data_IF_443331898068
#
_entry.id   IF_443331898068
#
_cell.length_a   1.000
_cell.length_b   1.000
_cell.length_c   1.000
_cell.angle_alpha   90.00
_cell.angle_beta   90.00
_cell.angle_gamma   90.00
#
_symmetry.space_group_name_H-M   'P 1'
#
loop_
_entity.id
_entity.type
_entity.pdbx_description
1 polymer ?
#
# COMPACT_ATOMS: atom_id res chain seq x y z
N UNK A 1 27.10 -46.60 0.77
CA UNK A 1 25.96 -46.22 1.92
C UNK A 1 24.91 -44.99 1.48
N UNK A 2 25.25 -44.55 0.15
CA UNK A 2 24.66 -43.39 -0.57
C UNK A 2 23.27 -43.80 -1.49
N UNK A 3 23.98 -44.65 -2.03
CA UNK A 3 22.76 -45.41 -3.10
C UNK A 3 21.18 -45.99 -2.99
N UNK A 4 21.07 -46.57 -1.62
CA UNK A 4 19.99 -46.56 -0.99
C UNK A 4 19.11 -45.72 -0.32
N UNK A 5 19.93 -44.49 0.16
CA UNK A 5 19.32 -43.95 0.79
C UNK A 5 18.54 -42.88 -0.32
N UNK A 6 19.07 -42.68 -1.74
CA UNK A 6 18.53 -42.25 -3.36
C UNK A 6 17.39 -42.94 -3.41
N UNK A 7 17.53 -44.05 -3.50
CA UNK A 7 15.85 -44.58 -3.78
C UNK A 7 14.96 -44.53 -2.70
N UNK A 8 15.15 -44.88 -1.36
CA UNK A 8 13.73 -44.08 -0.45
C UNK A 8 13.62 -43.43 -0.14
N UNK A 9 14.17 -42.43 -0.63
CA UNK A 9 13.86 -40.94 -1.17
C UNK A 9 12.79 -40.53 -2.06
N UNK A 10 12.80 -41.54 -3.61
CA UNK A 10 12.33 -41.28 -4.56
C UNK A 10 11.05 -41.48 -4.85
N UNK A 11 11.04 -42.85 -3.56
CA UNK A 11 9.90 -43.52 -3.36
C UNK A 11 8.70 -42.94 -2.63
N UNK A 12 9.25 -42.05 -1.90
CA UNK A 12 7.86 -41.45 -1.16
C UNK A 12 7.72 -40.27 -1.42
N UNK A 13 8.24 -39.78 -2.62
CA UNK A 13 7.24 -38.47 -3.54
C UNK A 13 6.64 -38.85 -3.93
N UNK A 14 6.94 -40.42 -4.93
CA UNK A 14 5.73 -41.04 -5.68
C UNK A 14 4.27 -41.50 -5.08
N UNK A 15 4.65 -41.86 -3.90
CA UNK A 15 3.59 -41.81 -2.75
C UNK A 15 2.74 -40.92 -2.92
N UNK A 16 3.76 -39.96 -2.23
CA UNK A 16 2.64 -38.53 -2.19
C UNK A 16 2.32 -38.24 -3.24
N UNK A 17 2.39 -37.88 -4.18
CA UNK A 17 1.86 -37.66 -5.37
C UNK A 17 0.44 -38.02 -6.33
N UNK A 18 0.79 -39.65 -5.91
CA UNK A 18 -0.55 -40.37 -6.22
C UNK A 18 -1.90 -40.11 -4.94
N UNK A 19 -1.24 -40.12 -3.75
CA UNK A 19 -2.45 -40.02 -2.63
C UNK A 19 -3.12 -37.75 -2.85
N UNK A 20 -2.24 -37.21 -3.57
CA UNK A 20 -2.56 -35.89 -3.91
C UNK A 20 -3.51 -35.84 -4.84
N UNK A 21 -3.56 -36.30 -6.42
CA UNK A 21 -4.51 -36.09 -7.35
C UNK A 21 -5.46 -37.24 -6.85
N UNK A 22 -5.61 -38.55 -5.87
CA UNK A 22 -6.71 -39.02 -5.87
C UNK A 22 -8.10 -37.92 -4.96
N UNK A 23 -7.48 -37.41 -4.27
CA UNK A 23 -8.26 -36.31 -3.35
C UNK A 23 -8.76 -35.16 -4.33
N UNK A 24 -7.87 -34.65 -5.29
CA UNK A 24 -8.77 -33.67 -5.84
C UNK A 24 -9.33 -34.20 -7.13
N UNK A 25 -9.57 -35.07 -7.61
CA UNK A 25 -10.41 -35.73 -8.59
C UNK A 25 -11.27 -36.30 -8.07
N UNK A 26 -11.63 -36.99 -7.04
CA UNK A 26 -12.59 -37.28 -6.53
C UNK A 26 -14.12 -36.71 -6.15
N UNK A 27 -13.66 -35.62 -5.79
CA UNK A 27 -14.48 -34.42 -5.24
C UNK A 27 -15.32 -33.98 -6.72
N UNK A 28 -15.23 -34.53 -8.27
CA UNK A 28 -15.70 -34.03 -9.31
C UNK A 28 -16.62 -34.59 -10.00
N UNK A 29 -17.45 -35.92 -9.10
CA UNK A 29 -18.21 -36.47 -9.68
C UNK A 29 -19.31 -37.74 -8.72
N UNK A 30 -19.57 -36.62 -7.53
CA UNK A 30 -21.22 -36.71 -7.10
C UNK A 30 -21.65 -35.76 -6.98
N UNK A 31 -22.85 -35.48 -7.92
CA UNK A 31 -23.83 -35.11 -8.27
C UNK A 31 -24.89 -35.96 -9.27
N UNK A 32 -24.80 -36.83 -8.74
CA UNK A 32 -26.06 -38.26 -9.58
C UNK A 32 -27.51 -37.97 -9.44
N UNK A 33 -27.93 -37.47 -10.45
CA UNK A 33 -29.45 -37.23 -10.73
C UNK A 33 -30.45 -37.85 -10.32
N UNK A 34 -31.25 -37.68 -8.90
CA UNK A 34 -32.20 -38.00 -8.68
C UNK A 34 -33.20 -37.14 -8.57
N UNK A 35 -34.64 -38.36 -8.97
CA UNK A 35 -35.84 -37.76 -9.92
C UNK A 35 -36.92 -36.64 -9.50
N UNK A 36 -37.26 -35.83 -10.38
CA UNK A 36 -38.06 -34.73 -9.70
C UNK A 36 -39.51 -34.87 -9.28
N UNK A 37 -39.84 -34.55 -7.80
CA UNK A 37 -40.85 -34.24 -7.85
C UNK A 37 -41.78 -33.02 -7.85
N UNK A 38 -42.80 -33.18 -8.71
CA UNK A 38 -43.84 -32.22 -9.55
C UNK A 38 -44.22 -30.97 -8.64
N UNK A 39 -43.84 -29.95 -8.59
CA UNK A 39 -44.30 -28.98 -7.98
C UNK A 39 -44.89 -27.79 -8.49
N UNK A 40 -46.19 -27.16 -8.25
CA UNK A 40 -46.55 -26.12 -8.44
C UNK A 40 -45.54 -24.86 -8.61
N UNK A 41 -45.84 -24.10 -9.72
CA UNK A 41 -45.67 -22.43 -9.60
C UNK A 41 -45.40 -21.73 -8.48
N UNK A 42 -44.38 -21.67 -8.09
CA UNK A 42 -44.37 -20.87 -6.83
C UNK A 42 -44.00 -19.20 -7.74
N UNK A 43 -44.38 -18.06 -7.97
CA UNK A 43 -44.44 -16.83 -8.09
C UNK A 43 -42.76 -16.70 -7.75
N UNK A 44 -41.90 -16.36 -7.84
CA UNK A 44 -40.69 -15.66 -7.70
C UNK A 44 -40.90 -14.38 -7.91
N UNK A 45 -41.00 -13.98 -6.49
CA UNK A 45 -40.80 -12.79 -5.96
C UNK A 45 -39.38 -11.84 -6.52
N UNK A 46 -39.03 -11.78 -7.55
CA UNK A 46 -37.65 -10.87 -7.44
C UNK A 46 -37.72 -9.81 -6.71
N UNK A 47 -37.01 -9.79 -5.19
CA UNK A 47 -36.55 -8.88 -5.11
C UNK A 47 -35.25 -7.69 -5.38
N UNK A 48 -35.56 -6.93 -6.26
CA UNK A 48 -34.28 -5.90 -6.64
C UNK A 48 -33.24 -6.05 -6.06
N UNK A 49 -32.30 -6.82 -6.46
CA UNK A 49 -30.52 -6.23 -5.80
C UNK A 49 -30.44 -5.21 -6.05
N UNK A 50 -30.34 -4.71 -4.54
CA UNK A 50 -29.73 -3.17 -4.65
C UNK A 50 -28.44 -3.09 -4.72
N UNK A 51 -28.12 -2.86 -5.94
CA UNK A 51 -26.91 -2.19 -6.66
C UNK A 51 -26.54 -1.01 -5.33
N UNK A 52 -25.21 -1.44 -4.86
CA UNK A 52 -24.98 -0.21 -3.71
C UNK A 52 -25.07 0.95 -5.00
N UNK A 53 -25.63 1.92 -3.64
CA UNK A 53 -25.87 3.09 -4.45
C UNK A 53 -24.72 4.02 -4.88
N UNK A 54 -24.50 4.64 -6.16
CA UNK A 54 -23.11 4.94 -6.69
C UNK A 54 -23.47 6.65 -5.40
N UNK A 55 -22.05 6.67 -4.82
CA UNK A 55 -21.85 7.93 -3.86
C UNK A 55 -21.74 9.03 -4.64
N UNK A 56 -22.55 10.16 -4.66
CA UNK A 56 -22.31 11.38 -5.36
C UNK A 56 -20.73 11.68 -4.82
N UNK A 57 -20.14 11.59 -5.82
CA UNK A 57 -18.45 12.36 -5.34
C UNK A 57 -18.24 13.78 -6.64
N UNK A 58 -17.89 14.27 -6.43
CA UNK A 58 -17.16 15.20 -7.21
C UNK A 58 -15.69 15.03 -8.01
N UNK A 59 -16.02 13.48 -7.74
CA UNK A 59 -14.05 12.98 -8.44
C UNK A 59 -14.43 12.65 -9.95
N UNK A 60 -13.39 13.02 -10.68
CA UNK A 60 -13.31 13.61 -12.29
C UNK A 60 -11.96 12.56 -12.00
N UNK A 61 -11.73 12.02 -13.75
CA UNK A 61 -10.72 11.47 -14.25
C UNK A 61 -9.73 12.86 -14.76
N UNK A 62 -8.96 12.84 -14.00
CA UNK A 62 -8.00 13.54 -14.35
C UNK A 62 -6.75 12.90 -15.78
N UNK A 63 -6.66 12.06 -15.68
CA UNK A 63 -6.07 11.16 -16.85
C UNK A 63 -7.14 10.49 -17.40
N UNK A 64 -7.09 10.25 -19.00
CA UNK A 64 -7.83 8.31 -19.55
C UNK A 64 -7.12 7.69 -18.56
N UNK A 65 -8.34 6.56 -18.56
CA UNK A 65 -8.20 4.94 -17.74
C UNK A 65 -7.39 4.15 -18.75
N UNK A 66 -5.60 4.32 -18.50
CA UNK A 66 -4.90 3.44 -19.56
C UNK A 66 -4.00 1.63 -18.36
N UNK A 67 -3.50 0.94 -18.66
CA UNK A 67 -3.05 0.20 -18.38
C UNK A 67 -2.06 0.52 -17.51
N UNK A 68 -1.23 1.97 -17.89
CA UNK A 68 0.27 2.71 -17.27
C UNK A 68 -0.71 3.67 -16.53
N UNK A 69 -1.78 3.79 -16.11
CA UNK A 69 -2.27 4.67 -15.21
C UNK A 69 -2.50 4.55 -14.00
N UNK A 70 -2.17 5.08 -13.18
CA UNK A 70 -2.50 5.17 -11.79
C UNK A 70 -3.95 5.62 -11.51
N UNK A 71 -4.67 5.19 -10.75
CA UNK A 71 -5.74 5.30 -10.97
C UNK A 71 -6.83 5.13 -9.31
N UNK A 72 -7.47 5.39 -8.78
CA UNK A 72 -8.20 5.22 -7.53
C UNK A 72 -9.70 5.01 -7.59
N UNK A 73 -9.71 3.97 -7.01
CA UNK A 73 -11.28 3.41 -6.97
C UNK A 73 -12.15 3.74 -5.88
N UNK A 74 -13.31 3.87 -6.14
CA UNK A 74 -14.38 4.52 -4.48
C UNK A 74 -14.94 3.71 -4.31
N UNK A 75 -15.74 2.90 -3.63
CA UNK A 75 -17.22 2.74 -2.84
C UNK A 75 -17.22 3.07 -1.78
N UNK A 76 -18.55 2.70 -1.24
CA UNK A 76 -19.20 3.17 -0.05
C UNK A 76 -18.12 3.36 0.72
N UNK A 77 -17.45 2.79 1.49
CA UNK A 77 -16.34 3.15 2.78
C UNK A 77 -15.47 2.89 2.55
N UNK A 78 -15.03 2.80 0.96
CA UNK A 78 -13.05 2.66 0.92
C UNK A 78 -12.57 3.34 -0.42
N UNK A 79 -11.81 3.57 -0.55
CA UNK A 79 -11.13 4.21 -1.44
C UNK A 79 -9.33 3.70 -1.81
N UNK A 80 -9.19 3.05 -2.83
CA UNK A 80 -8.21 1.84 -2.87
C UNK A 80 -6.96 2.81 -4.13
N UNK A 81 -6.21 2.58 -4.25
CA UNK A 81 -5.32 2.61 -5.93
C UNK A 81 -5.59 1.35 -6.98
N UNK A 82 -5.23 1.74 -7.52
CA UNK A 82 -4.77 0.65 -9.39
C UNK A 82 -4.05 1.26 -9.95
N UNK A 83 -2.58 0.29 -10.27
CA UNK A 83 -1.81 0.41 -10.90
C UNK A 83 -1.32 -1.15 -11.18
N UNK A 84 -1.03 -0.78 -12.73
CA UNK A 84 -0.90 -1.94 -13.92
C UNK A 84 -1.59 -3.59 -13.33
N UNK A 85 -3.09 -3.64 -13.20
CA UNK A 85 -4.08 -4.69 -12.97
C UNK A 85 -3.80 -5.27 -11.39
N UNK A 86 -3.05 -4.65 -10.19
CA UNK A 86 -2.88 -4.64 -9.24
C UNK A 86 -3.95 -3.90 -8.81
N UNK A 87 -4.26 -3.78 -7.65
CA UNK A 87 -5.12 -2.96 -6.24
C UNK A 87 -4.53 -2.75 -4.85
N UNK A 88 -4.13 -1.66 -4.66
CA UNK A 88 -3.89 -0.85 -3.22
C UNK A 88 -4.56 -0.24 -2.41
N UNK A 89 -4.59 -1.17 -1.10
CA UNK A 89 -5.13 -0.52 0.02
C UNK A 89 -4.17 0.08 1.39
N UNK A 90 -5.38 0.98 2.38
CA UNK A 90 -3.82 1.83 2.80
C UNK A 90 -3.64 0.78 4.61
N UNK A 91 -3.64 -0.53 4.04
CA UNK A 91 -3.40 -1.19 5.55
C UNK A 91 -2.10 -1.62 5.82
N UNK A 92 -0.97 -1.51 4.83
CA UNK A 92 0.25 -1.84 5.24
C UNK A 92 1.54 -0.38 4.08
N UNK A 93 1.72 0.28 5.36
CA UNK A 93 2.54 1.59 5.01
C UNK A 93 3.93 0.77 4.45
N UNK A 94 4.95 -0.14 5.44
CA UNK A 94 5.97 -0.76 4.96
C UNK A 94 5.83 -1.56 3.89
N UNK A 95 5.35 -2.68 3.75
CA UNK A 95 5.58 -3.28 2.54
C UNK A 95 3.95 -3.38 1.89
N UNK A 96 3.94 -2.21 1.03
CA UNK A 96 2.63 -2.38 0.01
C UNK A 96 2.64 -3.38 -0.74
N UNK A 97 1.93 -4.14 -0.71
CA UNK A 97 1.69 -5.33 -1.52
C UNK A 97 0.16 -5.22 -2.67
N UNK A 98 0.36 -5.48 -4.03
CA UNK A 98 -0.74 -4.87 -4.81
C UNK A 98 -1.41 -6.14 -4.32
N UNK A 99 -3.34 -6.17 -4.70
CA UNK A 99 -3.52 -7.97 -4.71
C UNK A 99 -4.18 -7.98 -6.27
N UNK A 100 -4.54 -9.35 -6.55
CA UNK A 100 -5.01 -9.48 -8.03
C UNK A 100 -6.80 -9.27 -7.62
N UNK A 101 -7.09 -8.51 -9.06
CA UNK A 101 -8.84 -8.05 -8.03
C UNK A 101 -9.84 -9.83 -8.59
N UNK A 102 -10.34 -9.84 -7.46
CA UNK A 102 -11.62 -10.69 -7.26
C UNK A 102 -13.13 -10.10 -8.20
N UNK A 103 -13.24 -8.71 -8.39
CA UNK A 103 -13.92 -7.61 -9.05
C UNK A 103 -13.62 -6.58 -9.05
N UNK A 104 -13.39 -6.31 -10.10
CA UNK A 104 -13.30 -4.45 -10.65
C UNK A 104 -14.54 -3.89 -10.36
N UNK A 105 -15.59 -4.23 -10.53
CA UNK A 105 -17.20 -3.48 -10.81
C UNK A 105 -17.60 -2.88 -9.48
N UNK A 106 -17.08 -3.45 -8.07
CA UNK A 106 -17.15 -2.86 -7.03
C UNK A 106 -16.79 -1.02 -7.36
N UNK A 107 -15.87 -0.89 -7.71
CA UNK A 107 -15.53 0.44 -7.48
C UNK A 107 -16.08 1.45 -8.98
N UNK A 108 -16.04 2.51 -8.44
CA UNK A 108 -16.43 4.06 -9.74
C UNK A 108 -14.82 4.15 -9.71
N UNK A 109 -14.13 3.91 -11.20
CA UNK A 109 -12.39 4.64 -10.80
C UNK A 109 -12.28 5.64 -11.91
N UNK A 110 -11.35 6.59 -11.28
CA UNK A 110 -10.47 7.55 -11.60
C UNK A 110 -9.41 7.63 -12.33
N UNK A 111 -8.95 7.59 -13.24
CA UNK A 111 -7.50 8.50 -13.66
C UNK A 111 -7.14 9.42 -12.90
N UNK A 112 -5.49 9.26 -12.15
CA UNK A 112 -4.74 9.92 -11.59
C UNK A 112 -3.92 10.72 -12.58
N UNK A 113 -3.05 10.18 -13.03
CA UNK A 113 -1.46 10.25 -13.52
C UNK A 113 -1.09 9.12 -14.33
N UNK A 114 -0.56 9.42 -15.27
CA UNK A 114 0.25 8.30 -16.65
C UNK A 114 1.67 8.08 -15.43
N UNK A 115 1.80 6.67 -15.81
CA UNK A 115 3.56 6.97 -15.67
C UNK A 115 4.41 7.67 -16.59
N UNK A 116 5.36 8.01 -16.21
CA UNK A 116 6.54 9.14 -17.11
C UNK A 116 6.56 8.34 -18.37
N UNK A 117 7.15 9.29 -19.30
CA UNK A 117 7.85 8.58 -20.64
C UNK A 117 9.42 8.16 -20.67
N UNK A 118 8.88 6.75 -21.12
CA UNK A 118 9.99 5.81 -21.20
C UNK A 118 9.84 4.87 -20.16
N UNK A 119 8.69 4.59 -19.76
CA UNK A 119 8.11 3.28 -18.60
C UNK A 119 7.32 2.56 -19.38
N UNK A 120 7.57 1.33 -19.76
CA UNK A 120 7.15 0.69 -20.77
C UNK A 120 6.16 -0.16 -19.99
N UNK A 121 5.08 -0.59 -20.32
CA UNK A 121 4.03 -1.08 -19.64
C UNK A 121 4.24 -2.61 -19.48
N UNK A 122 4.25 -3.21 -18.19
CA UNK A 122 4.78 -4.73 -18.42
C UNK A 122 6.45 -4.83 -17.84
N UNK A 123 6.94 -4.50 -18.44
CA UNK A 123 8.73 -4.97 -18.55
C UNK A 123 9.42 -4.17 -16.85
N UNK A 124 9.49 -3.63 -16.54
CA UNK A 124 9.88 -3.36 -14.83
C UNK A 124 9.24 -3.96 -13.56
N UNK A 125 10.24 -4.53 -13.08
CA UNK A 125 9.63 -5.43 -11.66
C UNK A 125 9.99 -3.86 -11.12
N UNK A 126 10.33 -2.88 -10.81
CA UNK A 126 10.33 -1.93 -10.16
C UNK A 126 9.20 -0.59 -10.27
N UNK A 127 8.14 -0.82 -10.76
CA UNK A 127 7.44 0.11 -11.40
C UNK A 127 6.43 -0.40 -10.19
N UNK A 128 5.99 0.23 -9.27
CA UNK A 128 4.91 0.16 -8.06
C UNK A 128 4.56 1.21 -7.28
N UNK A 129 3.17 0.94 -7.41
CA UNK A 129 3.06 1.95 -5.63
C UNK A 129 3.71 1.49 -4.59
N UNK A 130 4.71 1.97 -4.21
CA UNK A 130 5.36 2.06 -3.35
C UNK A 130 5.04 2.54 -1.49
N UNK A 131 3.60 3.25 -1.87
CA UNK A 131 3.45 3.48 -0.29
C UNK A 131 1.58 4.21 -0.94
N UNK A 132 0.59 4.12 0.30
CA UNK A 132 -0.62 4.76 -0.35
C UNK A 132 -1.53 4.73 1.07
N UNK A 133 -2.09 6.17 1.30
CA UNK A 133 -2.19 6.51 3.09
C UNK A 133 -3.39 7.35 2.34
N UNK A 134 -4.64 6.71 3.39
CA UNK A 134 -6.05 7.90 3.20
C UNK A 134 -6.22 8.83 4.29
N UNK A 135 -5.98 9.93 4.10
CA UNK A 135 -6.68 10.91 5.13
C UNK A 135 -7.84 10.59 5.96
N UNK A 136 -7.77 11.59 7.33
CA UNK A 136 -9.08 11.00 7.88
C UNK A 136 -10.18 11.18 7.40
N UNK A 137 -10.13 11.87 6.69
CA UNK A 137 -11.32 12.50 5.67
C UNK A 137 -11.87 11.33 4.79
N UNK A 138 -11.33 10.30 4.46
CA UNK A 138 -11.14 8.92 3.75
C UNK A 138 -11.47 9.23 2.31
N UNK A 139 -11.32 10.33 1.96
CA UNK A 139 -11.38 11.15 0.44
C UNK A 139 -10.10 11.68 0.03
N UNK A 140 -9.76 12.10 0.60
CA UNK A 140 -7.93 12.49 0.12
C UNK A 140 -6.92 11.56 0.51
N UNK A 141 -5.95 11.79 -0.09
CA UNK A 141 -5.15 10.79 0.18
C UNK A 141 -3.40 11.12 -0.37
N UNK A 142 -2.67 10.16 0.41
CA UNK A 142 -1.18 10.34 0.09
C UNK A 142 -0.77 9.01 -1.12
N UNK A 143 0.12 9.82 -1.71
CA UNK A 143 0.38 8.00 -2.55
C UNK A 143 2.22 8.38 -3.36
N UNK A 144 2.83 7.18 -3.05
CA UNK A 144 4.26 6.83 -3.59
C UNK A 144 3.94 6.49 -4.65
N UNK A 145 4.68 6.71 -5.66
CA UNK A 145 5.10 6.04 -6.91
C UNK A 145 6.40 5.69 -7.15
N UNK A 146 6.97 4.37 -6.75
CA UNK A 146 8.35 4.39 -7.46
C UNK A 146 8.31 3.72 -9.35
N UNK A 147 9.11 4.59 -10.08
CA UNK A 147 9.15 4.24 -11.39
C UNK A 147 11.12 4.77 -11.85
N UNK A 148 11.21 3.75 -12.74
CA UNK A 148 12.82 3.58 -12.82
C UNK A 148 13.86 4.41 -11.99
N UNK A 149 13.47 3.95 -10.70
CA UNK A 149 14.53 4.42 -9.51
C UNK A 149 14.12 5.43 -8.91
N UNK A 150 13.29 6.30 -9.59
CA UNK A 150 12.87 7.81 -8.60
C UNK A 150 11.57 7.35 -7.79
N UNK A 151 11.75 7.81 -6.97
CA UNK A 151 9.89 7.90 -5.87
C UNK A 151 9.35 9.13 -6.59
N UNK A 152 8.10 9.34 -6.87
CA UNK A 152 7.28 10.64 -6.44
C UNK A 152 6.02 10.43 -5.74
N UNK A 153 6.09 11.38 -4.97
CA UNK A 153 5.29 11.85 -3.79
C UNK A 153 4.06 13.00 -4.37
N UNK A 154 2.84 12.27 -4.30
CA UNK A 154 1.77 12.39 -4.81
C UNK A 154 0.46 13.08 -3.79
N UNK A 155 -0.17 14.12 -3.79
CA UNK A 155 -1.47 14.40 -2.97
C UNK A 155 -2.71 14.35 -3.65
N UNK A 156 -3.96 13.93 -3.60
CA UNK A 156 -4.93 13.86 -3.80
C UNK A 156 -5.80 14.23 -2.80
N UNK A 157 -6.26 15.47 -3.61
CA UNK A 157 -7.40 16.21 -2.58
C UNK A 157 -8.59 16.99 -3.43
N UNK A 158 -9.47 16.10 -3.24
CA UNK A 158 -10.55 16.61 -4.23
C UNK A 158 -11.21 18.24 -3.97
N UNK A 159 -11.40 18.27 -2.76
CA UNK A 159 -11.54 19.96 -2.58
C UNK A 159 -10.26 21.15 -2.79
N UNK A 160 -9.24 20.85 -3.33
CA UNK A 160 -8.25 21.31 -3.47
C UNK A 160 -8.68 22.22 -5.46
N UNK A 161 -7.88 23.14 -5.74
CA UNK A 161 -8.17 23.91 -6.47
C UNK A 161 -7.23 22.78 -7.72
N UNK A 162 -6.30 22.39 -7.52
CA UNK A 162 -5.59 21.13 -7.99
C UNK A 162 -5.85 20.26 -6.92
N UNK A 163 -6.79 18.95 -8.10
CA UNK A 163 -7.14 18.03 -7.52
C UNK A 163 -6.20 17.18 -7.07
N UNK A 164 -5.12 16.75 -7.85
CA UNK A 164 -3.87 15.99 -7.57
C UNK A 164 -2.53 17.18 -8.04
N UNK A 165 -1.57 16.90 -6.93
CA UNK A 165 -0.58 17.81 -6.42
C UNK A 165 0.59 16.51 -7.10
N UNK A 166 2.00 16.87 -7.50
CA UNK A 166 2.93 16.03 -7.19
C UNK A 166 3.98 17.10 -6.31
N UNK A 167 4.05 16.60 -5.02
CA UNK A 167 4.20 17.04 -3.88
C UNK A 167 5.54 17.18 -3.99
N UNK A 168 6.41 16.29 -4.14
CA UNK A 168 8.31 16.01 -4.74
C UNK A 168 8.38 15.00 -5.50
N UNK A 169 9.35 15.30 -6.48
CA UNK A 169 9.96 13.60 -6.64
C UNK A 169 11.67 13.87 -6.08
N UNK A 170 11.73 12.56 -5.64
CA UNK A 170 13.34 12.20 -5.08
C UNK A 170 13.84 11.29 -6.93
N UNK A 171 14.99 11.86 -6.75
CA UNK A 171 15.78 11.02 -7.70
C UNK A 171 16.75 9.89 -6.68
N UNK A 172 17.08 9.01 -7.56
CA UNK A 172 18.07 8.18 -6.78
C UNK A 172 19.34 8.69 -6.16
N UNK A 173 19.18 8.09 -4.53
CA UNK A 173 20.17 8.57 -3.74
C UNK A 173 20.03 8.26 -2.53
N UNK A 174 20.83 8.68 -2.21
CA UNK A 174 20.81 8.58 -0.17
C UNK A 174 20.25 9.65 0.34
N UNK A 175 19.00 9.40 1.48
CA UNK A 175 17.46 9.41 1.69
C UNK A 175 16.74 9.73 0.80
N UNK A 176 16.80 9.12 -0.34
CA UNK A 176 15.78 9.02 -1.05
C UNK A 176 14.57 8.54 -1.12
N UNK A 177 14.59 7.84 -0.49
CA UNK A 177 12.98 6.89 -0.01
C UNK A 177 12.33 6.91 0.90
N UNK A 178 11.34 7.66 0.20
CA UNK A 178 9.92 8.23 1.31
C UNK A 178 8.93 7.11 1.08
N UNK A 179 8.61 6.61 2.79
CA UNK A 179 7.69 6.14 2.80
C UNK A 179 6.52 6.74 3.89
N UNK A 180 5.56 7.14 3.43
CA UNK A 180 4.34 7.56 4.12
C UNK A 180 4.26 6.71 6.03
N UNK A 181 4.62 7.84 6.91
CA UNK A 181 4.44 7.40 8.00
C UNK A 181 2.82 7.51 8.81
N UNK A 182 2.80 9.04 9.11
CA UNK A 182 1.53 9.50 9.79
C UNK A 182 0.90 10.53 8.92
N UNK A 183 -0.46 10.28 8.42
CA UNK A 183 -1.47 11.73 8.41
C UNK A 183 -1.93 12.44 9.63
N UNK A 184 -1.87 13.56 9.68
CA UNK A 184 -2.51 14.22 11.01
C UNK A 184 -3.81 14.01 11.43
N UNK A 185 -4.65 14.20 12.81
CA UNK A 185 -5.70 13.66 13.07
C UNK A 185 -6.56 14.39 12.20
N UNK A 186 -6.10 15.87 12.57
CA UNK A 186 -7.23 16.65 12.02
C UNK A 186 -6.91 17.03 9.65
N UNK A 187 -6.02 16.06 9.14
CA UNK A 187 -5.92 16.05 7.97
C UNK A 187 -5.38 16.79 7.59
N UNK A 188 -4.00 17.57 8.11
CA UNK A 188 -3.70 18.94 7.54
C UNK A 188 -2.07 18.66 7.03
N UNK A 189 -1.01 17.56 7.75
CA UNK A 189 -0.10 17.79 7.98
C UNK A 189 0.39 15.64 7.83
N UNK A 190 1.25 15.36 7.16
CA UNK A 190 1.83 13.94 7.27
C UNK A 190 3.28 13.88 7.39
N UNK A 191 3.54 12.60 8.03
CA UNK A 191 5.07 12.61 8.08
C UNK A 191 5.80 11.60 6.95
N UNK A 192 6.65 11.28 6.69
CA UNK A 192 7.38 10.26 6.03
C UNK A 192 8.90 9.88 6.81
N UNK A 193 9.28 8.57 6.77
CA UNK A 193 10.40 8.12 7.10
C UNK A 193 11.10 7.92 5.87
N UNK A 194 12.50 8.69 5.60
CA UNK A 194 13.48 8.98 4.39
C UNK A 194 14.57 8.02 4.79
N UNK A 195 14.26 7.06 3.79
CA UNK A 195 15.24 5.90 3.62
C UNK A 195 16.57 5.81 2.75
N UNK A 196 17.39 5.66 3.07
CA UNK A 196 18.90 5.52 2.31
C UNK A 196 18.53 4.33 1.53
N UNK A 197 17.99 3.40 1.77
CA UNK A 197 17.85 2.46 1.34
C UNK A 197 16.94 1.67 1.85
N UNK A 198 14.93 1.26 1.21
CA UNK A 198 14.60 0.42 1.94
C UNK A 198 14.96 -1.18 1.77
N UNK A 199 14.46 -1.59 2.85
CA UNK A 199 14.70 -3.32 3.15
C UNK A 199 16.71 -3.91 3.14
N UNK A 200 17.36 -2.96 3.30
CA UNK A 200 18.95 -3.18 3.08
C UNK A 200 19.21 -3.04 4.73
N UNK A 201 17.95 -3.86 5.61
CA UNK A 201 18.70 -4.20 7.28
C UNK A 201 19.79 -3.01 8.00
N UNK A 202 18.50 -1.67 8.26
CA UNK A 202 18.61 -1.45 10.03
C UNK A 202 19.14 -0.09 9.78
N UNK A 203 19.26 0.56 8.82
CA UNK A 203 19.48 2.46 9.02
C UNK A 203 18.43 2.85 9.76
N UNK A 204 18.16 3.48 10.67
CA UNK A 204 17.16 4.52 11.25
C UNK A 204 17.04 5.54 10.04
N UNK A 205 15.75 5.80 9.37
CA UNK A 205 15.11 6.92 8.73
C UNK A 205 15.63 8.20 9.22
N UNK A 206 15.29 9.36 8.92
CA UNK A 206 15.02 10.13 8.85
C UNK A 206 13.46 10.62 8.94
N UNK A 207 12.84 11.63 9.46
CA UNK A 207 11.65 11.84 9.68
C UNK A 207 11.86 13.17 8.90
N UNK A 208 10.36 13.10 8.11
CA UNK A 208 10.69 14.43 7.10
C UNK A 208 8.71 14.77 7.18
N UNK A 209 8.71 16.32 7.37
CA UNK A 209 7.35 16.37 7.55
C UNK A 209 6.81 17.05 6.64
N UNK A 210 5.28 17.34 6.15
CA UNK A 210 4.81 18.09 4.89
C UNK A 210 3.46 18.56 5.55
N UNK A 211 3.47 19.63 5.02
CA UNK A 211 2.06 20.52 5.47
C UNK A 211 1.12 20.14 3.72
N UNK A 212 0.00 19.59 4.11
CA UNK A 212 -0.53 19.39 3.01
C UNK A 212 -1.12 20.53 2.33
N UNK A 213 -1.37 21.35 2.97
CA UNK A 213 -2.08 22.77 2.21
C UNK A 213 -0.77 23.74 1.23
N UNK A 214 -0.04 23.86 2.11
CA UNK A 214 1.01 24.57 1.30
C UNK A 214 2.20 23.46 0.08
N UNK A 215 2.23 22.24 0.77
CA UNK A 215 2.76 21.25 -0.07
C UNK A 215 4.76 21.25 0.58
N UNK A 216 4.92 22.37 1.28
CA UNK A 216 6.44 22.45 1.77
C UNK A 216 6.28 21.14 2.51
N UNK A 217 7.43 21.18 2.72
CA UNK A 217 8.36 20.00 3.24
C UNK A 217 9.85 20.61 4.41
N UNK A 218 9.93 19.67 5.19
CA UNK A 218 11.08 19.95 6.24
C UNK A 218 11.63 18.91 6.78
N UNK A 219 12.75 18.69 7.03
CA UNK A 219 13.35 17.33 7.43
C UNK A 219 13.79 17.46 8.86
N UNK A 220 13.14 16.52 10.19
CA UNK A 220 13.94 17.11 11.22
C UNK A 220 14.59 15.99 11.66
N UNK A 221 15.36 15.68 10.71
CA UNK A 221 16.39 14.46 11.06
C UNK A 221 15.97 12.77 11.67
N UNK A 222 17.03 12.44 12.40
CA UNK A 222 16.54 10.74 13.06
C UNK A 222 15.93 10.93 13.69
N UNK A 223 14.85 10.67 14.40
CA UNK A 223 13.56 10.24 15.44
C UNK A 223 13.72 8.30 15.62
N UNK A 224 13.52 8.38 16.86
CA UNK A 224 13.09 7.45 17.51
C UNK A 224 11.79 6.75 18.15
N UNK A 225 11.28 8.22 18.33
CA UNK A 225 9.93 7.93 18.28
C UNK A 225 9.14 9.15 17.51
N UNK A 226 8.04 9.45 16.80
CA UNK A 226 7.39 10.48 16.59
C UNK A 226 5.68 10.65 16.53
N UNK A 227 5.24 11.49 17.06
CA UNK A 227 3.58 11.41 17.45
C UNK A 227 2.72 12.87 16.78
N UNK A 228 2.25 13.22 15.65
CA UNK A 228 0.88 13.75 15.34
C UNK A 228 0.47 14.55 16.46
N UNK A 229 -0.01 15.89 17.18
CA UNK A 229 -0.33 16.52 17.84
C UNK A 229 -1.56 17.14 16.81
N UNK A 230 -2.47 18.05 17.63
CA UNK A 230 -3.41 19.34 16.78
C UNK A 230 -2.73 20.71 16.35
N UNK A 231 -2.95 21.02 15.15
CA UNK A 231 -2.74 22.09 14.65
C UNK A 231 -1.12 22.67 14.19
N UNK A 232 -0.34 21.46 13.45
CA UNK A 232 1.28 21.14 13.33
C UNK A 232 1.68 20.91 14.30
N UNK A 233 1.53 21.01 15.94
CA UNK A 233 2.04 20.42 16.87
C UNK A 233 2.28 19.07 17.15
N UNK A 234 3.65 18.74 17.09
CA UNK A 234 4.29 17.31 17.27
C UNK A 234 5.58 16.70 18.48
N UNK A 235 5.37 16.11 18.69
CA UNK A 235 6.01 15.03 20.06
C UNK A 235 6.59 14.51 19.02
N UNK A 236 8.43 14.30 19.41
CA UNK A 236 9.19 13.24 18.86
C UNK A 236 10.22 13.40 20.04
N UNK A 237 10.67 12.37 19.70
CA UNK A 237 12.38 11.44 20.79
C UNK A 237 13.24 11.76 19.53
N UNK A 238 14.57 12.09 19.86
CA UNK A 238 15.91 11.91 18.88
C UNK A 238 16.41 10.41 18.54
N UNK A 239 16.52 9.69 17.82
CA UNK A 239 17.17 8.81 17.54
C UNK A 239 19.01 9.02 18.56
N UNK A 240 19.70 8.71 19.22
CA UNK A 240 20.63 8.18 19.74
C UNK A 240 21.10 6.47 19.41
N UNK A 241 21.98 6.94 18.99
CA UNK A 241 23.45 5.62 18.80
C UNK A 241 23.84 5.39 20.29
N UNK A 242 24.07 4.30 20.59
CA UNK A 242 25.02 3.82 21.68
C UNK A 242 26.15 2.49 21.34
N UNK A 243 26.82 2.77 22.37
CA UNK A 243 28.05 1.56 22.05
C UNK A 243 27.02 -0.47 22.14
N UNK A 244 27.70 -0.70 21.09
CA UNK A 244 27.11 -1.96 21.02
C UNK A 244 28.01 -2.86 22.12
N UNK A 245 26.80 -3.67 22.64
CA UNK A 245 27.59 -5.21 23.47
C UNK A 245 27.93 -6.14 22.64
N UNK A 246 28.91 -5.77 21.92
CA UNK A 246 29.44 -7.04 20.86
C UNK A 246 29.40 -6.35 19.55
N UNK A 247 29.97 -7.70 18.53
CA UNK A 247 29.89 -7.66 17.33
C UNK A 247 28.51 -7.53 16.98
N UNK A 248 28.16 -6.54 16.36
CA UNK A 248 26.91 -5.92 15.46
C UNK A 248 27.19 -5.52 14.48
N UNK A 249 26.11 -6.06 12.98
CA UNK A 249 26.03 -5.35 11.63
C UNK A 249 25.30 -4.40 11.60
N UNK A 250 25.01 -3.83 12.88
CA UNK A 250 24.59 -1.98 12.58
C UNK A 250 24.69 -1.58 14.14
N UNK A 251 23.73 0.07 13.85
CA UNK A 251 24.03 0.75 15.27
C UNK A 251 23.55 -0.07 16.40
N UNK A 252 23.61 -0.08 17.70
CA UNK A 252 22.93 -0.26 19.20
C UNK A 252 22.32 1.18 19.02
N UNK A 253 21.10 1.33 19.78
CA UNK A 253 20.33 2.49 19.61
C UNK A 253 19.69 2.19 21.23
N UNK A 254 19.62 3.75 21.49
CA UNK A 254 18.84 3.86 23.18
C UNK A 254 17.34 3.82 22.51
N UNK A 255 16.52 2.73 23.48
CA UNK A 255 15.14 2.78 23.20
C UNK A 255 14.51 4.03 23.89
N UNK A 256 13.32 4.47 23.10
CA UNK A 256 12.59 5.29 22.82
C UNK A 256 12.12 5.94 24.34
N UNK A 257 12.17 5.04 25.58
CA UNK A 257 11.04 5.43 26.52
C UNK A 257 12.52 6.00 27.47
N UNK A 258 13.68 5.81 27.33
CA UNK A 258 14.61 6.47 28.04
C UNK A 258 15.33 7.49 27.31
N UNK A 259 14.73 7.96 25.96
CA UNK A 259 14.99 9.48 25.52
C UNK A 259 14.16 10.55 26.19
N UNK A 260 14.17 11.63 25.89
CA UNK A 260 13.52 12.93 26.38
C UNK A 260 12.57 13.35 25.55
N UNK A 261 11.30 13.62 25.99
CA UNK A 261 10.59 14.18 24.97
C UNK A 261 10.85 15.69 24.28
N UNK A 262 10.52 15.50 23.18
CA UNK A 262 11.05 17.40 23.01
C UNK A 262 9.35 17.21 21.66
N UNK A 263 8.91 18.55 22.07
CA UNK A 263 7.76 19.32 21.23
C UNK A 263 8.10 20.08 19.92
N UNK A 264 7.36 19.90 18.92
CA UNK A 264 7.62 20.74 18.04
C UNK A 264 6.31 21.32 17.53
N UNK A 265 6.64 22.94 16.39
CA UNK A 265 5.50 23.24 15.69
C UNK A 265 5.50 23.00 14.15
N UNK A 266 5.04 22.59 13.35
CA UNK A 266 5.45 23.05 11.88
C UNK A 266 4.07 23.84 11.40
N UNK A 267 4.36 24.74 11.03
CA UNK A 267 3.81 26.11 10.69
C UNK A 267 3.76 26.29 8.92
N UNK A 268 4.74 25.61 8.12
CA UNK A 268 5.40 26.56 6.94
C UNK A 268 3.92 26.43 5.76
#
# INVERSE_FOLDING_TARGET
MYKKLFFGLLFLIIIGATTYAGFYFGNKERNTELPTPKASPTTSSTKPVVSPKAVETTDESIVPLTANTVSFGRSSNTTVLRYRGKIYDDSDQFNIEGKAVADESLYQWYGLVDAPAGVPAGEFMLDEVFGFKLAPDKKSFLFVMRWNGSYYVYYYNPGGANKLALVKKFAEGPSSVPKIDLISGDGNYASFNMYSCWNCGGHQPEAMLLNLSTLKMEIIGKVSYFAWKENGNYEYKEYQVIPCEGESMGDCFEKPENLPLKTGKFML
#
